data_IF_281688013660
#
_entry.id   IF_281688013660
#
_cell.length_a   1.000
_cell.length_b   1.000
_cell.length_c   1.000
_cell.angle_alpha   90.00
_cell.angle_beta   90.00
_cell.angle_gamma   90.00
#
_symmetry.space_group_name_H-M   'P 1'
#
loop_
_entity.id
_entity.type
_entity.pdbx_description
1 polymer ?
#
# COMPACT_ATOMS: atom_id res chain seq x y z
N UNK A 1 39.64 33.95 25.19
CA UNK A 1 39.31 32.54 24.57
C UNK A 1 37.14 32.48 24.88
N UNK A 2 36.99 32.49 23.21
CA UNK A 2 35.46 31.84 23.48
C UNK A 2 35.75 30.23 23.20
N UNK A 3 34.47 29.75 24.16
CA UNK A 3 34.10 28.11 23.57
C UNK A 3 33.62 28.23 22.63
N UNK A 4 33.67 27.16 21.76
CA UNK A 4 33.32 26.80 20.92
C UNK A 4 32.27 25.53 20.70
N UNK A 5 30.97 26.18 21.02
CA UNK A 5 30.23 24.80 21.09
C UNK A 5 29.75 24.11 20.27
N UNK A 6 30.74 23.01 19.58
CA UNK A 6 29.71 22.02 17.99
C UNK A 6 28.63 21.22 18.97
N UNK A 7 27.76 21.89 18.43
CA UNK A 7 26.69 21.07 18.94
C UNK A 7 26.25 19.55 17.74
N UNK A 8 26.87 18.37 18.09
CA UNK A 8 26.81 17.29 17.34
C UNK A 8 25.22 17.54 17.02
N UNK A 9 24.38 17.26 16.18
CA UNK A 9 23.22 16.74 15.89
C UNK A 9 23.33 14.90 15.36
N UNK A 10 23.63 14.30 16.45
CA UNK A 10 23.12 13.03 16.59
C UNK A 10 21.84 12.69 15.64
N UNK A 11 21.93 12.51 14.29
CA UNK A 11 21.05 12.39 13.56
C UNK A 11 21.14 10.33 13.60
N UNK A 12 20.67 9.90 14.54
CA UNK A 12 19.94 8.61 14.72
C UNK A 12 19.20 7.87 13.58
N UNK A 13 20.52 6.53 13.41
CA UNK A 13 20.43 6.29 11.90
C UNK A 13 18.74 5.40 12.13
N UNK A 14 17.89 6.16 10.66
CA UNK A 14 16.40 5.89 11.27
C UNK A 14 16.58 4.60 10.61
N UNK A 15 16.53 3.39 11.31
CA UNK A 15 16.37 2.15 11.17
C UNK A 15 15.42 1.40 10.14
N UNK A 16 15.95 0.66 8.94
CA UNK A 16 14.68 0.30 7.73
C UNK A 16 13.98 -0.29 7.98
N UNK A 17 12.49 -0.14 7.61
CA UNK A 17 11.38 -0.71 8.31
C UNK A 17 11.83 -2.92 7.67
N UNK A 18 11.57 -3.67 8.25
CA UNK A 18 11.86 -4.96 7.77
C UNK A 18 10.19 -5.06 6.91
N UNK A 19 10.73 -5.84 5.87
CA UNK A 19 9.32 -6.32 5.05
C UNK A 19 8.83 -7.98 4.82
N UNK A 20 8.09 -7.97 5.75
CA UNK A 20 7.63 -9.47 5.20
C UNK A 20 6.37 -10.23 5.17
N UNK A 21 5.76 -10.93 4.18
CA UNK A 21 4.74 -11.26 4.22
C UNK A 21 3.81 -11.42 5.74
N UNK A 22 2.15 -11.19 5.54
CA UNK A 22 1.51 -11.00 6.38
C UNK A 22 1.34 -12.42 6.81
N UNK A 23 0.73 -12.47 8.41
CA UNK A 23 -0.01 -13.46 8.90
C UNK A 23 -1.22 -13.00 9.37
N UNK A 24 -2.26 -14.33 9.50
CA UNK A 24 -3.48 -13.76 9.99
C UNK A 24 -3.43 -13.61 11.57
N UNK A 25 -2.47 -13.57 12.19
CA UNK A 25 -2.45 -12.60 13.67
C UNK A 25 -2.40 -11.31 13.38
N UNK A 26 -1.77 -10.96 11.79
CA UNK A 26 -1.44 -9.54 12.12
C UNK A 26 -3.25 -8.50 11.23
N UNK A 27 -3.96 -9.72 10.93
CA UNK A 27 -5.05 -9.09 10.38
C UNK A 27 -6.24 -8.07 10.75
N UNK A 28 -6.07 -8.11 12.36
CA UNK A 28 -6.78 -7.04 12.69
C UNK A 28 -6.28 -5.47 12.84
N UNK A 29 -4.87 -5.64 12.70
CA UNK A 29 -3.91 -4.55 12.60
C UNK A 29 -4.00 -4.05 11.21
N UNK A 30 -3.87 -4.86 9.87
CA UNK A 30 -3.87 -4.41 8.90
C UNK A 30 -5.30 -3.91 8.33
N UNK A 31 -6.19 -4.40 8.87
CA UNK A 31 -7.89 -3.93 8.80
C UNK A 31 -7.96 -2.55 9.26
N UNK A 32 -7.71 -2.40 10.43
CA UNK A 32 -7.81 -1.01 10.79
C UNK A 32 -6.65 0.22 9.99
N UNK A 33 -5.41 -0.44 9.88
CA UNK A 33 -4.46 0.38 9.21
C UNK A 33 -4.75 0.61 7.35
N UNK A 34 -5.96 -0.22 6.56
CA UNK A 34 -6.31 0.01 5.54
C UNK A 34 -7.61 1.17 5.87
N UNK A 35 -8.26 0.61 7.13
CA UNK A 35 -9.41 1.63 6.94
C UNK A 35 -9.56 2.67 6.85
N UNK A 36 -8.63 3.07 8.03
CA UNK A 36 -8.11 4.56 8.42
C UNK A 36 -7.15 5.42 7.44
N UNK A 37 -6.50 4.45 6.32
CA UNK A 37 -6.03 5.13 5.44
C UNK A 37 -6.87 5.90 4.31
N UNK A 38 -7.84 5.18 3.91
CA UNK A 38 -8.74 5.15 2.97
C UNK A 38 -9.90 6.13 3.08
N UNK A 39 -10.49 6.41 4.88
CA UNK A 39 -11.90 6.61 4.77
C UNK A 39 -11.34 7.89 5.84
N UNK A 40 -12.03 8.77 5.59
CA UNK A 40 -11.62 10.11 6.33
C UNK A 40 -13.01 10.13 7.71
N UNK A 41 -12.88 9.68 8.32
CA UNK A 41 -14.13 9.21 9.24
C UNK A 41 -14.60 10.66 10.63
N UNK A 42 -13.90 12.08 9.89
CA UNK A 42 -14.84 13.15 10.57
C UNK A 42 -16.15 13.45 10.44
N UNK A 43 -17.15 12.54 10.64
CA UNK A 43 -18.53 13.01 10.62
C UNK A 43 -19.85 11.80 11.13
N UNK A 44 -21.03 12.12 10.72
CA UNK A 44 -21.84 11.30 11.04
C UNK A 44 -21.39 9.88 10.74
N UNK A 45 -20.98 9.20 9.56
CA UNK A 45 -20.48 8.11 9.37
C UNK A 45 -19.28 7.20 10.46
N UNK A 46 -18.94 7.77 11.50
CA UNK A 46 -17.99 7.44 12.25
C UNK A 46 -18.03 5.74 13.24
N UNK A 47 -19.79 5.81 13.14
CA UNK A 47 -20.45 4.52 13.47
C UNK A 47 -20.25 3.15 12.68
N UNK A 48 -20.16 3.68 11.28
CA UNK A 48 -19.71 2.62 10.33
C UNK A 48 -18.17 1.76 9.98
N UNK A 49 -17.39 2.68 11.08
CA UNK A 49 -16.33 2.31 10.77
C UNK A 49 -15.38 0.78 11.50
N UNK A 50 -16.33 0.09 12.95
CA UNK A 50 -16.04 -1.27 13.48
C UNK A 50 -16.32 -2.16 12.30
N UNK A 51 -17.65 -2.14 11.53
CA UNK A 51 -18.17 -2.79 10.37
C UNK A 51 -17.21 -2.88 9.44
N UNK A 52 -16.51 -1.60 9.24
CA UNK A 52 -16.00 -1.71 7.57
C UNK A 52 -14.58 -2.18 8.34
N UNK A 53 -13.92 -2.10 9.30
CA UNK A 53 -12.98 -3.24 9.77
C UNK A 53 -13.49 -4.19 9.80
N UNK A 54 -14.55 -5.17 10.16
CA UNK A 54 -14.74 -6.04 10.14
C UNK A 54 -14.63 -6.66 8.86
N UNK A 55 -15.63 -6.04 7.90
CA UNK A 55 -15.49 -6.80 6.45
C UNK A 55 -14.20 -7.15 5.61
N UNK A 56 -13.26 -5.68 6.10
CA UNK A 56 -11.85 -5.73 5.75
C UNK A 56 -11.08 -6.71 5.84
N UNK A 57 -11.56 -6.77 7.26
CA UNK A 57 -10.72 -7.88 7.97
C UNK A 57 -10.99 -9.58 7.38
N UNK A 58 -12.46 -9.60 7.35
CA UNK A 58 -12.58 -11.08 6.96
C UNK A 58 -12.61 -11.42 5.30
N UNK A 59 -12.07 -10.52 4.90
CA UNK A 59 -11.72 -10.37 3.28
C UNK A 59 -10.36 -11.10 3.18
N UNK A 60 -9.45 -10.28 3.78
CA UNK A 60 -8.21 -10.62 4.19
C UNK A 60 -7.86 -11.90 4.73
N UNK A 61 -8.56 -12.28 5.64
CA UNK A 61 -8.76 -13.61 6.49
C UNK A 61 -8.65 -14.45 5.50
N UNK A 62 -9.67 -14.13 4.58
CA UNK A 62 -10.13 -14.91 3.38
C UNK A 62 -8.69 -15.89 2.35
N UNK A 63 -8.38 -14.29 1.94
CA UNK A 63 -7.41 -14.08 0.80
C UNK A 63 -5.95 -14.60 1.65
N UNK A 64 -5.64 -14.28 2.65
CA UNK A 64 -4.41 -15.22 3.60
C UNK A 64 -4.51 -16.29 3.28
N UNK A 65 -6.28 -17.40 4.03
CA UNK A 65 -5.87 -18.81 4.34
C UNK A 65 -6.00 -19.05 2.59
N UNK A 66 -6.41 -18.94 1.60
CA UNK A 66 -6.46 -19.15 -0.44
C UNK A 66 -4.98 -19.63 -0.11
N UNK A 67 -3.94 -19.09 0.28
CA UNK A 67 -2.55 -19.64 0.08
C UNK A 67 -2.17 -19.69 -1.52
N UNK A 68 -2.82 -18.68 -1.99
CA UNK A 68 -2.71 -18.55 -3.80
C UNK A 68 -1.06 -18.27 -4.01
N UNK A 69 -0.95 -19.19 -4.49
CA UNK A 69 0.74 -18.54 -4.83
C UNK A 69 0.86 -17.37 -5.93
N UNK A 70 0.18 -16.75 -6.58
CA UNK A 70 -0.13 -15.98 -6.87
C UNK A 70 -0.88 -14.66 -6.43
N UNK A 71 -0.91 -14.33 -4.84
CA UNK A 71 -0.98 -13.71 -4.04
C UNK A 71 -0.12 -13.12 -2.97
N UNK A 72 0.03 -11.86 -2.46
CA UNK A 72 0.83 -11.71 -1.56
C UNK A 72 0.34 -10.76 -0.88
N UNK A 73 0.17 -10.73 0.64
CA UNK A 73 0.27 -9.75 1.25
C UNK A 73 1.23 -9.09 2.28
N UNK A 74 1.73 -8.19 2.10
CA UNK A 74 2.90 -7.64 2.80
C UNK A 74 2.72 -6.65 4.13
N UNK A 75 3.58 -6.63 4.79
CA UNK A 75 3.86 -5.92 6.15
C UNK A 75 5.16 -5.32 6.32
N UNK A 76 5.31 -3.93 6.35
CA UNK A 76 6.74 -3.06 7.06
C UNK A 76 6.52 -2.96 8.20
N UNK A 77 7.25 -3.77 9.20
CA UNK A 77 7.07 -3.52 10.97
C UNK A 77 8.44 -3.00 10.93
N UNK A 78 8.32 -2.09 12.31
CA UNK A 78 9.26 -1.42 12.50
C UNK A 78 10.13 -2.27 14.17
N UNK A 79 10.70 -1.93 14.23
CA UNK A 79 11.81 -2.10 15.59
C UNK A 79 11.15 -1.53 16.79
N UNK A 80 10.50 -2.48 16.91
CA UNK A 80 9.59 -1.92 18.40
C UNK A 80 10.32 -2.66 19.86
N UNK A 81 10.53 -2.15 21.20
CA UNK A 81 11.01 -2.65 22.08
C UNK A 81 10.15 -3.93 22.33
N UNK A 82 11.07 -4.95 23.54
CA UNK A 82 9.99 -6.26 23.40
C UNK A 82 9.03 -6.98 22.77
N UNK A 83 10.16 -7.54 22.07
CA UNK A 83 8.93 -8.25 20.54
C UNK A 83 8.10 -8.01 19.89
N UNK A 84 7.49 -6.74 20.62
CA UNK A 84 6.36 -5.88 19.58
C UNK A 84 6.72 -5.20 18.07
N UNK A 85 6.67 -6.15 16.88
CA UNK A 85 6.63 -5.20 16.06
C UNK A 85 5.63 -4.75 15.13
N UNK A 86 5.65 -3.26 15.53
CA UNK A 86 4.15 -2.80 15.05
C UNK A 86 4.33 -2.39 13.61
N UNK A 87 3.40 -2.68 12.64
CA UNK A 87 3.09 -2.78 11.71
C UNK A 87 3.04 -1.27 11.11
N UNK A 88 4.21 -0.87 10.32
CA UNK A 88 4.16 0.61 9.83
C UNK A 88 3.05 0.86 8.86
N UNK A 89 3.36 -0.19 7.96
CA UNK A 89 2.20 0.19 6.67
C UNK A 89 1.94 -1.05 5.92
N UNK A 90 1.33 -1.31 4.70
CA UNK A 90 0.47 -2.67 3.78
C UNK A 90 0.36 -2.46 2.62
N UNK A 91 0.36 -3.47 1.79
CA UNK A 91 0.52 -3.45 0.54
C UNK A 91 0.06 -4.82 0.09
N UNK A 92 -0.61 -5.02 -1.09
CA UNK A 92 -1.40 -6.27 -1.57
C UNK A 92 -1.07 -6.44 -3.19
N UNK A 93 -0.49 -7.60 -3.77
CA UNK A 93 -0.38 -7.83 -4.77
C UNK A 93 -1.16 -8.55 -5.11
N UNK A 94 -1.20 -9.02 -6.52
CA UNK A 94 -2.21 -10.53 -6.60
C UNK A 94 -2.16 -10.10 -8.31
N UNK A 95 -2.39 -11.39 -8.87
CA UNK A 95 -2.79 -11.29 -10.42
C UNK A 95 -3.92 -10.64 -10.45
N UNK A 96 -4.54 -9.69 -11.43
CA UNK A 96 -5.70 -9.86 -12.38
C UNK A 96 -5.84 -9.85 -13.22
N UNK A 97 -7.16 -10.56 -13.78
CA UNK A 97 -7.59 -11.30 -14.63
C UNK A 97 -8.66 -10.28 -15.81
N UNK A 98 -8.54 -9.66 -16.53
CA UNK A 98 -9.96 -9.02 -17.05
C UNK A 98 -10.72 -9.81 -17.46
N UNK A 99 -12.03 -9.82 -16.62
CA UNK A 99 -13.31 -10.52 -16.50
C UNK A 99 -13.79 -10.28 -18.31
N UNK A 100 -13.53 -9.45 -18.93
CA UNK A 100 -14.17 -8.90 -19.97
C UNK A 100 -13.88 -9.15 -21.63
N UNK A 101 -12.13 -9.58 -21.42
CA UNK A 101 -11.22 -9.06 -22.42
C UNK A 101 -10.22 -10.10 -22.43
N UNK A 102 -9.73 -10.57 -23.61
CA UNK A 102 -8.43 -12.00 -23.99
C UNK A 102 -7.83 -11.50 -23.41
N UNK A 103 -7.68 -10.08 -22.68
CA UNK A 103 -6.07 -9.64 -22.31
C UNK A 103 -5.63 -11.00 -20.82
N UNK A 104 -3.99 -10.69 -21.26
CA UNK A 104 -3.27 -11.35 -20.14
C UNK A 104 -3.51 -11.21 -18.99
N UNK A 105 -3.60 -11.91 -17.57
CA UNK A 105 -3.31 -11.89 -16.63
C UNK A 105 -1.98 -11.01 -16.13
N UNK A 106 -2.39 -9.61 -15.36
CA UNK A 106 -0.99 -8.90 -15.26
C UNK A 106 -0.79 -8.72 -13.13
N UNK A 107 0.08 -8.28 -13.13
CA UNK A 107 0.31 -8.28 -11.19
C UNK A 107 0.06 -6.74 -11.15
N UNK A 108 -0.87 -7.08 -10.17
CA UNK A 108 -1.80 -5.51 -10.07
C UNK A 108 -1.60 -5.22 -7.92
N UNK A 109 -1.29 -3.98 -7.77
CA UNK A 109 -1.34 -3.37 -6.43
C UNK A 109 -2.54 -2.89 -5.94
N UNK A 110 -2.84 -3.71 -5.00
CA UNK A 110 -3.88 -3.09 -3.81
C UNK A 110 -3.56 -2.71 -2.59
N UNK A 111 -4.61 -1.94 -1.72
CA UNK A 111 -4.10 -1.62 -0.35
C UNK A 111 -3.14 -1.34 0.06
N UNK A 112 -2.41 -0.51 -0.53
CA UNK A 112 -1.22 0.50 -0.08
C UNK A 112 -1.44 1.00 0.92
N UNK A 113 -1.21 1.33 2.57
CA UNK A 113 -1.79 1.46 3.19
C UNK A 113 -0.38 1.86 3.97
N UNK A 114 -0.18 3.19 4.64
CA UNK A 114 0.89 3.67 5.63
C UNK A 114 0.68 4.70 6.98
N UNK A 115 0.68 3.75 8.10
CA UNK A 115 0.19 4.97 9.31
C UNK A 115 0.49 5.96 9.40
N UNK A 116 -0.22 7.05 9.39
CA UNK A 116 0.62 8.44 9.99
C UNK A 116 1.79 8.94 10.34
N UNK A 117 1.95 8.37 11.62
CA UNK A 117 3.26 7.85 12.10
C UNK A 117 4.37 7.42 11.68
N UNK A 118 4.58 6.71 10.71
CA UNK A 118 5.25 6.50 9.84
C UNK A 118 5.44 6.64 8.02
N UNK A 119 4.61 8.10 7.47
CA UNK A 119 4.62 8.60 6.67
C UNK A 119 5.71 9.54 6.24
N UNK A 120 6.12 9.68 5.20
CA UNK A 120 7.52 9.99 4.85
C UNK A 120 8.81 9.92 5.26
N UNK A 121 8.49 8.65 5.49
CA UNK A 121 10.12 8.12 6.17
C UNK A 121 10.02 6.91 4.79
N UNK A 122 9.89 6.61 3.47
CA UNK A 122 9.65 6.07 3.03
C UNK A 122 9.46 4.52 2.81
N UNK A 123 8.65 3.74 3.72
CA UNK A 123 7.86 3.12 3.74
C UNK A 123 6.61 2.73 2.90
N UNK A 124 6.09 3.16 2.17
CA UNK A 124 5.69 3.21 0.56
C UNK A 124 6.39 2.96 -0.36
N UNK A 125 7.54 3.35 -0.90
CA UNK A 125 8.61 2.91 -1.50
C UNK A 125 9.26 1.62 -1.38
N UNK A 126 9.79 1.22 -0.40
CA UNK A 126 9.98 -0.25 0.01
C UNK A 126 8.88 -1.13 -0.41
N UNK A 127 7.69 -0.65 0.75
CA UNK A 127 6.97 -1.75 -0.18
C UNK A 127 6.40 -2.15 -1.63
N UNK A 128 6.15 -1.32 -1.96
CA UNK A 128 6.93 -1.16 -3.81
C UNK A 128 7.59 -1.85 -4.63
N UNK A 129 8.63 -1.23 -4.06
CA UNK A 129 10.19 -2.57 -4.62
C UNK A 129 9.77 -3.61 -4.34
N UNK A 130 9.17 -4.24 -3.02
CA UNK A 130 9.43 -5.83 -2.61
C UNK A 130 8.06 -5.99 -3.85
N UNK A 131 7.19 -5.13 -4.12
CA UNK A 131 5.85 -5.48 -5.19
C UNK A 131 6.78 -5.90 -6.73
N UNK A 132 7.52 -5.09 -6.89
CA UNK A 132 8.16 -4.87 -8.29
C UNK A 132 9.02 -6.21 -8.25
N UNK A 133 9.90 -6.85 -7.19
CA UNK A 133 10.28 -7.66 -7.19
C UNK A 133 9.64 -9.51 -7.51
N UNK A 134 8.38 -9.23 -6.59
CA UNK A 134 7.92 -10.10 -6.64
C UNK A 134 7.08 -10.57 -8.17
N UNK A 135 6.34 -9.14 -8.68
CA UNK A 135 6.41 -9.45 -10.23
C UNK A 135 7.11 -10.33 -11.05
N UNK A 136 8.53 -9.79 -10.59
CA UNK A 136 9.41 -10.26 -12.23
C UNK A 136 9.74 -11.58 -11.20
N UNK A 137 9.41 -11.97 -9.77
CA UNK A 137 9.77 -13.62 -9.73
C UNK A 137 8.49 -14.57 -9.77
N UNK A 138 7.23 -13.69 -10.38
CA UNK A 138 5.98 -14.21 -11.25
C UNK A 138 6.38 -13.98 -12.73
N UNK A 139 7.38 -13.99 -13.33
CA UNK A 139 7.75 -13.55 -14.99
C UNK A 139 7.31 -12.73 -15.69
N UNK A 140 6.81 -11.23 -14.63
CA UNK A 140 6.16 -10.21 -15.55
C UNK A 140 7.31 -8.95 -15.51
N UNK A 141 7.15 -8.44 -16.19
CA UNK A 141 7.76 -7.27 -16.51
C UNK A 141 7.39 -5.76 -16.44
N UNK A 142 5.65 -6.07 -16.53
CA UNK A 142 4.96 -5.05 -15.97
C UNK A 142 4.25 -5.09 -14.92
N UNK A 143 3.71 -4.03 -13.64
CA UNK A 143 3.23 -4.00 -13.21
C UNK A 143 2.24 -2.82 -12.94
N UNK A 144 0.63 -3.20 -12.29
CA UNK A 144 -0.43 -1.77 -12.35
C UNK A 144 -0.88 -1.56 -10.89
N UNK A 145 -1.50 -0.73 -11.04
CA UNK A 145 -2.66 0.01 -9.79
C UNK A 145 -3.29 0.70 -9.97
N UNK A 146 -4.31 1.11 -9.16
CA UNK A 146 -5.42 2.68 -9.84
C UNK A 146 -4.70 3.60 -8.41
N UNK A 147 -5.05 4.60 -8.57
CA UNK A 147 -5.59 5.98 -7.70
C UNK A 147 -6.07 7.25 -8.07
N UNK A 148 -7.33 7.15 -6.93
CA UNK A 148 -8.18 8.47 -6.98
C UNK A 148 -7.40 9.66 -7.76
N UNK A 149 -8.00 10.66 -8.45
CA UNK A 149 -7.71 12.07 -8.73
C UNK A 149 -7.17 12.67 -7.83
N UNK A 150 -7.86 12.70 -6.97
CA UNK A 150 -7.42 13.82 -5.88
C UNK A 150 -7.08 13.13 -4.58
N UNK A 151 -6.04 12.25 -4.67
CA UNK A 151 -5.16 11.52 -4.07
C UNK A 151 -3.49 12.04 -4.62
N UNK A 152 -3.02 13.12 -4.21
CA UNK A 152 -2.08 13.85 -4.98
C UNK A 152 -1.10 13.76 -4.25
N UNK A 153 -1.04 12.67 -2.96
CA UNK A 153 -0.01 12.44 -2.23
C UNK A 153 1.08 11.04 -2.43
N UNK A 154 -0.29 9.71 -2.77
CA UNK A 154 -0.09 8.88 -3.41
C UNK A 154 0.15 8.75 -5.33
N UNK A 155 -0.79 9.63 -5.67
CA UNK A 155 -0.28 10.02 -7.34
C UNK A 155 1.04 11.02 -7.42
N UNK A 156 1.89 11.17 -6.85
CA UNK A 156 3.29 12.35 -6.65
C UNK A 156 4.24 10.66 -6.23
N UNK A 157 3.93 9.50 -5.19
CA UNK A 157 4.63 8.98 -5.22
C UNK A 157 4.91 8.32 -6.03
N UNK A 158 3.75 7.82 -6.76
CA UNK A 158 4.02 6.65 -8.09
C UNK A 158 5.30 7.40 -8.87
N UNK A 159 4.09 8.28 -9.38
CA UNK A 159 5.29 9.20 -10.64
C UNK A 159 6.64 9.05 -10.58
N UNK A 160 6.88 9.42 -9.14
CA UNK A 160 8.40 10.02 -8.54
C UNK A 160 9.25 8.06 -8.98
N UNK A 161 8.48 7.19 -9.11
CA UNK A 161 9.08 5.73 -8.69
C UNK A 161 8.88 5.18 -10.32
N UNK A 162 8.51 5.96 -11.31
CA UNK A 162 8.69 5.70 -12.74
C UNK A 162 7.35 4.53 -12.91
N UNK A 163 5.97 4.71 -12.44
CA UNK A 163 5.00 4.53 -13.12
C UNK A 163 4.17 5.96 -13.48
N UNK A 164 3.77 5.21 -14.80
CA UNK A 164 3.13 6.20 -15.59
C UNK A 164 1.23 6.31 -16.13
N UNK A 165 0.30 7.11 -15.76
CA UNK A 165 -1.02 7.12 -15.93
C UNK A 165 -0.65 6.77 -17.88
N UNK A 166 -1.41 5.58 -17.43
CA UNK A 166 -2.16 5.02 -19.00
C UNK A 166 -3.16 5.05 -19.42
N UNK A 167 -4.45 5.35 -18.27
CA UNK A 167 -6.00 5.41 -18.48
C UNK A 167 -6.28 6.19 -17.70
N UNK A 168 -7.08 7.29 -17.76
CA UNK A 168 -8.14 7.63 -17.01
C UNK A 168 -9.49 6.86 -16.76
N UNK A 169 -10.01 6.82 -15.61
CA UNK A 169 -11.33 6.10 -15.67
C UNK A 169 -11.95 6.86 -14.93
N UNK A 170 -13.43 7.29 -15.43
CA UNK A 170 -14.51 7.74 -14.77
C UNK A 170 -15.47 6.84 -14.42
N UNK A 171 -15.54 6.82 -12.56
CA UNK A 171 -16.66 6.16 -12.53
C UNK A 171 -17.84 6.23 -12.06
N UNK A 172 -18.60 5.54 -12.69
CA UNK A 172 -20.43 5.47 -12.97
C UNK A 172 -20.67 5.25 -11.46
N UNK A 173 -20.54 5.45 -10.59
CA UNK A 173 -21.21 5.38 -9.10
C UNK A 173 -21.96 6.17 -8.58
N UNK A 174 -23.16 6.22 -9.22
CA UNK A 174 -24.19 7.45 -8.73
C UNK A 174 -24.20 8.00 -7.16
N UNK A 175 -23.07 7.57 -6.44
CA UNK A 175 -23.77 8.11 -4.85
C UNK A 175 -22.11 8.78 -4.30
N UNK A 176 -21.35 8.83 -5.40
CA UNK A 176 -19.98 9.67 -5.23
C UNK A 176 -20.18 10.83 -6.27
N UNK A 177 -19.44 12.07 -5.48
CA UNK A 177 -19.56 13.81 -5.83
C UNK A 177 -19.49 13.55 -7.63
N UNK A 178 -19.90 13.82 -8.33
CA UNK A 178 -19.37 13.99 -9.75
C UNK A 178 -18.15 14.05 -10.35
N UNK A 179 -17.21 14.32 -10.17
CA UNK A 179 -15.66 14.50 -10.09
C UNK A 179 -14.60 13.80 -10.30
N UNK A 180 -15.27 12.60 -8.92
CA UNK A 180 -13.70 11.32 -8.89
C UNK A 180 -14.10 10.63 -9.95
N UNK A 181 -12.09 10.37 -10.65
CA UNK A 181 -12.30 9.53 -11.11
C UNK A 181 -10.82 8.77 -10.96
N UNK A 182 -11.12 7.91 -11.19
CA UNK A 182 -9.35 6.90 -11.11
C UNK A 182 -8.70 7.05 -12.34
N UNK A 183 -7.11 6.43 -12.02
CA UNK A 183 -5.85 6.86 -12.82
C UNK A 183 -5.84 5.14 -12.38
N UNK A 184 -5.22 4.87 -14.05
CA UNK A 184 -4.37 3.31 -13.74
C UNK A 184 -3.12 4.14 -14.47
N UNK A 185 -2.23 3.14 -13.63
CA UNK A 185 -1.07 3.98 -13.59
C UNK A 185 -0.26 2.02 -13.91
N UNK A 186 0.70 2.18 -14.89
CA UNK A 186 1.35 0.89 -14.93
C UNK A 186 2.85 1.14 -14.80
N UNK A 187 4.07 0.48 -14.37
CA UNK A 187 5.24 0.78 -14.48
C UNK A 187 6.31 -0.72 -15.30
N UNK A 188 6.83 -0.34 -16.46
CA UNK A 188 7.98 -1.57 -17.05
C UNK A 188 8.83 -1.67 -15.92
N UNK A 189 9.05 -2.70 -14.91
CA UNK A 189 10.04 -3.59 -14.09
C UNK A 189 10.83 -4.42 -15.01
N UNK A 190 12.25 -3.86 -15.46
CA UNK A 190 13.20 -4.55 -15.98
C UNK A 190 13.90 -5.67 -15.02
N UNK A 191 13.82 -6.86 -16.23
CA UNK A 191 14.95 -7.76 -15.14
C UNK A 191 16.60 -7.44 -15.71
N UNK A 192 17.72 -6.90 -14.48
CA UNK A 192 18.62 -6.99 -14.72
C UNK A 192 19.37 -7.86 -15.02
#
# INVERSE_FOLDING_TARGET
MPFSSTNHCHTTPQKQPLIRNAKISDVSELAETIVSSFYDYSGILSWLYPLLQFTVGEDLRYRLRSNSALYRCLVATTNGDRNKYPIAGTVEIALKASFWSSEPQYPYISNLAVKNAYRRQGVARQLLTKCEQIARSWGYDTIELHVLSHNHSAKQLYLNIGYQIIKKETHWNGFLKSNSYRLLLRKKIFSN
#
